data_IF_367186070309
#
_entry.id   IF_367186070309
#
_cell.length_a   1.000
_cell.length_b   1.000
_cell.length_c   1.000
_cell.angle_alpha   90.00
_cell.angle_beta   90.00
_cell.angle_gamma   90.00
#
_symmetry.space_group_name_H-M   'P 1'
#
loop_
_entity.id
_entity.type
_entity.pdbx_description
1 polymer ?
#
# COMPACT_ATOMS: atom_id res chain seq x y z
N UNK A 1 36.36 8.19 -5.84
CA UNK A 1 35.64 7.58 -4.79
C UNK A 1 34.40 6.53 -4.64
N UNK A 2 33.74 5.60 -4.99
CA UNK A 2 32.60 4.80 -5.06
C UNK A 2 31.84 5.43 -3.77
N UNK A 3 30.61 6.01 -4.09
CA UNK A 3 29.60 6.22 -3.15
C UNK A 3 28.91 4.36 -2.85
N UNK A 4 29.48 4.17 -1.44
CA UNK A 4 28.71 2.78 -0.81
C UNK A 4 27.28 3.59 -0.99
N UNK A 5 26.08 2.89 -1.79
CA UNK A 5 25.01 2.81 -1.29
C UNK A 5 24.28 2.31 0.00
N UNK A 6 24.28 3.73 0.57
CA UNK A 6 23.41 3.62 1.85
C UNK A 6 22.53 2.19 1.94
N UNK A 7 22.86 1.18 2.86
CA UNK A 7 21.23 0.48 3.25
C UNK A 7 19.85 0.97 3.49
N UNK A 8 19.07 1.03 2.38
CA UNK A 8 17.75 1.79 2.54
C UNK A 8 16.55 1.07 2.49
N UNK A 9 15.80 0.67 4.07
CA UNK A 9 15.00 -0.10 4.05
C UNK A 9 13.85 0.82 3.52
N UNK A 10 12.83 0.03 2.88
CA UNK A 10 11.32 0.66 2.37
C UNK A 10 10.31 0.08 3.42
N UNK A 11 9.28 0.55 3.99
CA UNK A 11 8.36 -0.23 4.72
C UNK A 11 6.87 0.56 4.21
N UNK A 12 6.05 -0.35 3.79
CA UNK A 12 4.39 0.20 3.81
C UNK A 12 3.90 -0.45 5.32
N UNK A 13 2.84 0.62 5.44
CA UNK A 13 1.82 0.54 6.77
C UNK A 13 0.46 0.98 6.08
N UNK A 14 -0.11 0.36 6.69
CA UNK A 14 -1.62 0.76 6.94
C UNK A 14 -2.39 0.76 8.08
N UNK A 15 -3.29 2.00 8.54
CA UNK A 15 -3.39 2.60 9.87
C UNK A 15 -4.91 3.00 9.44
N UNK A 16 -5.81 2.58 10.11
CA UNK A 16 -7.48 3.02 10.51
C UNK A 16 -7.42 3.61 11.39
N UNK A 17 -8.49 4.96 11.27
CA UNK A 17 -8.67 5.71 12.40
C UNK A 17 -9.46 5.11 14.00
N UNK A 18 -9.63 4.06 13.72
CA UNK A 18 -10.03 3.22 15.12
C UNK A 18 -9.08 2.03 16.02
N UNK A 19 -7.61 2.81 15.38
CA UNK A 19 -6.50 2.09 16.02
C UNK A 19 -6.20 0.04 14.51
N UNK A 20 -7.24 -0.03 14.03
CA UNK A 20 -6.38 -0.96 13.73
C UNK A 20 -5.61 -0.87 12.32
N UNK A 21 -4.39 -1.88 12.36
CA UNK A 21 -3.33 -1.85 11.47
C UNK A 21 -3.14 -2.96 10.55
N UNK A 22 -2.32 -2.71 9.48
CA UNK A 22 -1.97 -4.05 9.08
C UNK A 22 -0.26 -4.98 9.63
N UNK A 23 -0.12 -5.84 9.46
CA UNK A 23 1.76 -6.06 9.36
C UNK A 23 2.17 -5.11 8.72
N UNK A 24 3.84 -4.68 9.21
CA UNK A 24 4.52 -4.44 8.25
C UNK A 24 5.06 -4.87 7.52
N UNK A 25 4.88 -4.32 5.95
CA UNK A 25 5.91 -4.95 5.05
C UNK A 25 6.89 -4.02 4.14
N UNK A 26 8.23 -5.00 4.89
CA UNK A 26 9.18 -4.87 4.61
C UNK A 26 10.02 -4.87 2.81
N UNK A 27 10.13 -4.16 1.98
CA UNK A 27 10.56 -4.54 0.58
C UNK A 27 11.88 -4.72 1.06
N UNK A 28 12.40 -5.83 0.44
CA UNK A 28 13.66 -6.69 -0.14
C UNK A 28 14.90 -5.33 -0.13
N UNK A 29 15.81 -5.31 0.07
CA UNK A 29 17.06 -4.41 -0.31
C UNK A 29 17.41 -4.14 -1.70
N UNK A 30 17.38 -3.19 -2.56
CA UNK A 30 17.51 -3.17 -3.43
C UNK A 30 16.04 -3.12 -4.44
N UNK A 31 15.23 -3.62 -3.69
CA UNK A 31 13.91 -3.30 -4.25
C UNK A 31 13.57 -2.34 -4.27
N UNK A 32 12.87 -1.54 -5.11
CA UNK A 32 11.78 -0.32 -5.51
C UNK A 32 10.82 -0.51 -5.18
N UNK A 33 9.73 0.12 -4.42
CA UNK A 33 8.44 -0.03 -4.92
C UNK A 33 7.48 0.46 -6.33
N UNK A 34 7.01 -0.40 -6.57
CA UNK A 34 6.19 -0.54 -8.07
C UNK A 34 4.76 -0.40 -8.25
N UNK A 35 4.05 -0.27 -8.82
CA UNK A 35 2.69 -0.39 -8.84
C UNK A 35 2.09 -1.85 -8.67
N UNK A 36 2.92 -3.25 -9.07
CA UNK A 36 2.86 -4.33 -8.79
C UNK A 36 2.75 -4.87 -7.04
N UNK A 37 4.58 -4.48 -6.76
CA UNK A 37 4.50 -4.78 -5.02
C UNK A 37 3.57 -4.23 -4.26
N UNK A 38 3.04 -2.32 -5.04
CA UNK A 38 2.19 -1.74 -4.09
C UNK A 38 0.49 -2.47 -3.96
N UNK A 39 0.16 -2.76 -4.86
CA UNK A 39 -1.21 -3.48 -5.46
C UNK A 39 -1.03 -5.08 -4.41
N UNK A 40 -0.17 -6.11 -4.42
CA UNK A 40 0.08 -7.61 -3.80
C UNK A 40 -0.02 -6.31 -2.07
N UNK A 41 0.67 -5.65 -1.97
CA UNK A 41 0.57 -4.95 -0.68
C UNK A 41 -0.50 -5.02 0.04
N UNK A 42 -1.58 -3.60 -0.85
CA UNK A 42 -2.73 -4.06 -0.46
C UNK A 42 -3.56 -4.85 0.00
N UNK A 43 -3.16 -5.93 -1.09
CA UNK A 43 -4.36 -7.65 -1.50
C UNK A 43 -3.74 -8.55 -0.16
N UNK A 44 -2.73 -8.58 -0.15
CA UNK A 44 -2.83 -9.76 0.92
C UNK A 44 -2.77 -9.07 2.44
N UNK A 45 -2.44 -7.62 3.04
CA UNK A 45 -2.50 -7.10 4.18
C UNK A 45 -3.09 -6.07 4.35
N UNK A 46 -3.50 -4.99 3.79
CA UNK A 46 -4.44 -4.27 4.43
C UNK A 46 -5.54 -4.51 3.82
N UNK A 47 -6.33 -5.01 2.68
CA UNK A 47 -7.62 -5.25 2.34
C UNK A 47 -8.30 -6.81 3.44
N UNK A 48 -7.82 -7.72 3.38
CA UNK A 48 -8.21 -8.24 5.09
C UNK A 48 -8.34 -7.23 6.29
N UNK A 49 -7.65 -6.59 6.60
CA UNK A 49 -7.97 -5.76 7.70
C UNK A 49 -8.94 -4.72 7.68
N UNK A 50 -9.30 -4.12 6.65
CA UNK A 50 -10.17 -3.31 6.41
C UNK A 50 -11.57 -4.04 5.65
N UNK A 51 -11.64 -5.14 5.28
CA UNK A 51 -13.02 -5.87 4.96
C UNK A 51 -13.57 -6.63 5.81
N UNK A 52 -12.61 -6.64 7.50
CA UNK A 52 -13.30 -7.24 8.53
C UNK A 52 -13.65 -6.31 9.34
N UNK A 53 -14.21 -5.29 8.96
CA UNK A 53 -15.53 -4.47 9.62
C UNK A 53 -16.54 -4.00 8.25
N UNK A 54 -17.32 -5.22 8.03
CA UNK A 54 -17.99 -4.77 6.84
C UNK A 54 -19.22 -3.88 6.82
N UNK A 55 -19.35 -3.48 7.97
CA UNK A 55 -20.51 -2.32 7.84
C UNK A 55 -19.67 -0.76 7.58
N UNK A 56 -18.44 -0.63 7.57
CA UNK A 56 -17.91 0.61 7.10
C UNK A 56 -17.46 0.89 5.53
N UNK A 57 -17.58 1.93 4.95
CA UNK A 57 -16.92 2.07 3.49
C UNK A 57 -15.72 2.64 3.44
N UNK A 58 -14.65 1.88 3.05
CA UNK A 58 -12.90 1.58 3.15
C UNK A 58 -12.97 3.01 2.00
N UNK A 59 -11.96 4.21 2.62
CA UNK A 59 -11.40 5.29 1.97
C UNK A 59 -9.94 4.84 1.78
N UNK A 60 -9.31 4.52 0.61
CA UNK A 60 -8.09 4.28 0.65
C UNK A 60 -6.83 5.65 0.66
N UNK A 61 -6.26 6.16 1.25
CA UNK A 61 -5.87 7.51 1.33
C UNK A 61 -4.27 7.15 1.19
N UNK A 62 -3.49 8.38 0.10
CA UNK A 62 -2.07 7.83 -0.26
C UNK A 62 -1.52 8.97 -1.31
N UNK A 63 -0.35 9.18 -0.88
CA UNK A 63 -0.10 10.66 -1.74
C UNK A 63 0.25 10.01 -3.18
N UNK A 64 0.97 11.33 -4.16
CA UNK A 64 0.69 10.81 -5.62
C UNK A 64 1.82 10.00 -6.10
N UNK A 65 2.36 9.21 -5.48
CA UNK A 65 3.16 8.44 -6.40
C UNK A 65 2.77 7.65 -7.68
N UNK A 66 4.08 7.50 -8.23
CA UNK A 66 3.50 7.21 -9.75
C UNK A 66 2.95 5.89 -9.53
N UNK A 67 3.81 4.67 -8.47
CA UNK A 67 3.07 3.37 -8.19
C UNK A 67 1.95 3.72 -7.26
N UNK A 68 1.38 4.66 -7.20
CA UNK A 68 0.14 4.78 -6.52
C UNK A 68 -1.14 5.55 -7.55
N UNK A 69 -0.62 5.87 -8.38
CA UNK A 69 -1.74 6.55 -9.22
C UNK A 69 -1.75 5.93 -10.54
N UNK A 70 -0.72 4.68 -10.73
CA UNK A 70 -0.82 4.07 -11.84
C UNK A 70 -2.22 3.73 -12.59
N UNK A 71 -2.31 3.22 -13.30
CA UNK A 71 -3.89 2.94 -14.15
C UNK A 71 -3.94 1.52 -13.54
N UNK A 72 -3.20 0.59 -12.94
CA UNK A 72 -3.07 -0.89 -12.94
C UNK A 72 -3.44 -0.63 -11.37
N UNK A 73 -3.48 0.13 -10.80
CA UNK A 73 -3.56 0.58 -9.14
C UNK A 73 -4.37 1.04 -8.85
N UNK A 74 -4.81 1.96 -9.81
CA UNK A 74 -6.25 2.71 -9.93
C UNK A 74 -7.44 1.92 -9.84
N UNK A 75 -7.22 0.77 -11.15
CA UNK A 75 -7.92 -0.56 -11.35
C UNK A 75 -8.23 -1.25 -10.37
N UNK A 76 -7.57 -1.47 -9.93
CA UNK A 76 -7.46 -2.48 -8.79
C UNK A 76 -8.61 -2.21 -7.39
N UNK A 77 -8.21 -0.62 -7.10
CA UNK A 77 -8.53 0.05 -5.80
C UNK A 77 -10.29 0.17 -6.42
N UNK A 78 -10.56 0.26 -7.46
CA UNK A 78 -12.13 0.29 -7.58
C UNK A 78 -12.70 -0.68 -8.17
N UNK A 79 -12.01 -1.99 -8.41
CA UNK A 79 -12.37 -3.47 -8.17
C UNK A 79 -12.60 -3.82 -6.70
N UNK A 80 -11.92 -3.45 -5.93
CA UNK A 80 -12.32 -3.78 -4.28
C UNK A 80 -13.28 -2.63 -3.86
N UNK A 81 -13.79 -1.80 -4.43
CA UNK A 81 -15.20 -0.56 -4.07
C UNK A 81 -14.20 0.05 -3.06
N UNK A 82 -12.71 0.39 -3.04
CA UNK A 82 -12.43 1.79 -2.10
C UNK A 82 -12.53 3.00 -2.91
N UNK A 83 -13.05 3.71 -2.47
CA UNK A 83 -13.83 5.11 -2.67
C UNK A 83 -11.80 5.96 -2.38
N UNK A 84 -12.09 6.81 -3.67
CA UNK A 84 -10.83 7.50 -3.84
C UNK A 84 -11.48 9.33 -3.55
N UNK A 85 -10.94 10.06 -2.71
CA UNK A 85 -11.37 11.72 -2.91
C UNK A 85 -10.78 12.32 -3.99
#
# INVERSE_FOLDING_TARGET
>A
MERKALANLQVIAVVGSDGQKCDLIFLEDGQRLNSFTYVESFEKKSLPVGKSNIWRIMVAQHDGASCHTSKFTQQFLRTEALIFP
#
